data_IF_974902613294
#
_entry.id   IF_974902613294
#
_cell.length_a   1.000
_cell.length_b   1.000
_cell.length_c   1.000
_cell.angle_alpha   90.00
_cell.angle_beta   90.00
_cell.angle_gamma   90.00
#
_symmetry.space_group_name_H-M   'P 1'
#
loop_
_entity.id
_entity.type
_entity.pdbx_description
1 polymer ?
#
# COMPACT_ATOMS: atom_id res chain seq x y z
N UNK A 1 8.18 12.06 -24.58
CA UNK A 1 7.05 11.22 -23.97
C UNK A 1 7.99 10.89 -22.89
N UNK A 2 7.47 11.31 -21.20
CA UNK A 2 8.02 11.01 -20.39
C UNK A 2 7.93 9.67 -20.03
N UNK A 3 9.15 9.19 -19.90
CA UNK A 3 9.44 7.50 -19.92
C UNK A 3 9.30 6.89 -18.32
N UNK A 4 8.03 7.74 -17.92
CA UNK A 4 8.07 7.02 -16.25
C UNK A 4 7.44 6.08 -15.76
N UNK A 5 8.27 5.27 -15.28
CA UNK A 5 7.38 4.09 -14.38
C UNK A 5 6.28 3.92 -13.95
N UNK A 6 5.39 3.01 -15.27
CA UNK A 6 3.86 3.51 -14.45
C UNK A 6 3.88 2.25 -12.99
N UNK A 7 4.61 1.68 -12.65
CA UNK A 7 4.56 0.74 -10.99
C UNK A 7 6.13 1.00 -10.63
N UNK A 8 5.68 1.07 -9.19
CA UNK A 8 7.01 0.98 -8.39
C UNK A 8 6.70 0.04 -7.60
N UNK A 9 7.72 -0.87 -7.32
CA UNK A 9 7.64 -1.82 -6.07
C UNK A 9 8.41 -1.23 -5.15
N UNK A 10 8.07 -1.03 -3.70
CA UNK A 10 8.96 -0.59 -2.56
C UNK A 10 9.30 -2.13 -1.71
N UNK A 11 10.67 -2.56 -1.86
CA UNK A 11 10.53 -3.47 -1.11
C UNK A 11 11.10 -3.33 0.65
N UNK A 12 10.53 -3.73 1.54
CA UNK A 12 10.78 -3.67 3.00
C UNK A 12 11.12 -4.59 3.53
N UNK A 13 11.82 -4.40 4.39
CA UNK A 13 12.77 -5.07 5.42
C UNK A 13 13.30 -4.34 6.35
N UNK A 14 14.53 -5.07 7.36
CA UNK A 14 16.02 -4.66 7.83
C UNK A 14 16.94 -4.50 6.92
N UNK A 15 17.93 -3.54 6.96
CA UNK A 15 18.63 -4.03 6.20
C UNK A 15 19.54 -5.16 5.72
N UNK A 16 19.45 -6.09 7.04
CA UNK A 16 20.29 -7.37 6.98
C UNK A 16 19.56 -7.94 6.31
N UNK A 17 17.94 -8.35 6.07
CA UNK A 17 17.44 -9.23 5.24
C UNK A 17 17.43 -8.52 3.55
N UNK A 18 17.42 -7.20 3.78
CA UNK A 18 17.67 -6.75 2.13
C UNK A 18 18.96 -7.19 1.64
N UNK A 19 20.41 -6.60 2.35
CA UNK A 19 21.31 -7.42 1.90
C UNK A 19 21.19 -8.96 1.23
N UNK A 20 20.70 -9.57 1.39
CA UNK A 20 20.95 -10.71 1.04
C UNK A 20 19.56 -11.20 0.19
N UNK A 21 18.66 -10.40 0.11
CA UNK A 21 17.94 -10.09 -1.43
C UNK A 21 18.58 -10.22 -2.49
N UNK A 22 18.26 -11.41 -3.34
CA UNK A 22 18.93 -11.25 -4.88
C UNK A 22 17.96 -10.49 -5.88
N UNK A 23 18.73 -9.68 -6.87
CA UNK A 23 18.11 -8.66 -7.84
C UNK A 23 17.10 -9.30 -8.30
N UNK A 24 16.16 -8.37 -8.43
CA UNK A 24 14.51 -8.68 -8.64
C UNK A 24 14.53 -8.36 -9.94
N UNK A 25 13.77 -9.53 -10.80
CA UNK A 25 13.20 -9.71 -12.28
C UNK A 25 12.22 -8.90 -12.64
N UNK A 26 11.84 -7.48 -13.14
CA UNK A 26 11.21 -6.26 -13.21
C UNK A 26 11.03 -5.99 -15.06
N UNK A 27 9.92 -5.95 -15.07
CA UNK A 27 9.53 -5.35 -16.59
C UNK A 27 9.63 -3.85 -17.04
N UNK A 28 9.57 -4.02 -18.36
CA UNK A 28 10.01 -2.29 -18.69
C UNK A 28 8.64 -1.33 -18.09
N UNK A 29 8.69 -0.31 -17.48
CA UNK A 29 8.16 0.35 -17.38
C UNK A 29 7.70 0.10 -15.62
N UNK A 30 8.64 -0.72 -15.25
CA UNK A 30 8.56 -0.83 -14.08
C UNK A 30 9.80 -0.78 -13.47
N UNK A 31 9.80 -0.29 -11.49
CA UNK A 31 10.74 -0.18 -11.39
C UNK A 31 10.77 -0.61 -9.75
N UNK A 32 11.90 -0.80 -9.27
CA UNK A 32 12.00 -1.55 -8.40
C UNK A 32 13.31 -0.99 -6.78
N UNK A 33 12.69 -0.54 -5.79
CA UNK A 33 12.96 0.12 -5.01
C UNK A 33 13.64 -0.80 -3.37
N UNK A 34 14.72 -0.57 -3.32
CA UNK A 34 15.14 -1.26 -2.15
C UNK A 34 14.46 -0.03 -0.45
N UNK A 35 13.66 -0.14 0.36
CA UNK A 35 13.35 0.66 1.57
C UNK A 35 13.60 -0.01 3.05
N UNK A 36 15.41 0.08 3.22
CA UNK A 36 15.82 -0.38 4.78
C UNK A 36 15.03 0.38 5.34
N UNK A 37 14.43 -0.30 6.94
CA UNK A 37 13.87 0.55 7.93
C UNK A 37 14.52 -0.22 9.27
N UNK A 38 15.20 0.56 9.97
CA UNK A 38 15.85 0.29 11.48
C UNK A 38 14.70 -0.33 12.81
N UNK A 39 13.95 0.45 12.74
CA UNK A 39 11.96 0.07 13.25
C UNK A 39 11.34 0.51 12.68
N UNK A 40 9.89 -0.58 13.19
CA UNK A 40 9.00 -0.54 12.66
C UNK A 40 7.94 0.85 12.84
N UNK A 41 8.39 2.06 13.79
CA UNK A 41 7.98 3.29 14.30
C UNK A 41 8.10 3.84 12.96
N UNK A 42 9.35 4.29 12.53
CA UNK A 42 10.35 5.13 11.21
C UNK A 42 9.27 4.43 9.99
N UNK A 43 8.66 3.90 9.05
CA UNK A 43 8.18 2.85 8.43
C UNK A 43 7.19 3.92 7.87
N UNK A 44 6.40 4.73 8.49
CA UNK A 44 5.65 5.94 7.97
C UNK A 44 5.96 6.69 6.74
N UNK A 45 6.89 7.95 8.09
CA UNK A 45 7.23 9.05 7.41
C UNK A 45 8.43 8.47 6.54
N UNK A 46 8.89 7.38 6.37
CA UNK A 46 10.12 7.02 5.26
C UNK A 46 9.01 5.99 4.19
N UNK A 47 8.11 5.55 3.89
CA UNK A 47 7.65 4.88 3.12
C UNK A 47 6.36 6.65 2.35
N UNK A 48 5.92 7.77 3.22
CA UNK A 48 5.38 8.86 2.73
C UNK A 48 6.25 9.80 1.85
N UNK A 49 7.28 9.27 2.92
CA UNK A 49 8.22 10.54 1.87
C UNK A 49 8.87 9.95 0.92
N UNK A 50 9.58 8.64 0.66
CA UNK A 50 9.30 7.31 -0.56
C UNK A 50 8.47 7.81 -1.81
N UNK A 51 7.32 7.21 -1.33
CA UNK A 51 6.28 7.11 -2.29
C UNK A 51 5.44 8.66 -2.83
N UNK A 52 5.94 10.04 -1.96
CA UNK A 52 5.98 11.15 -2.98
C UNK A 52 6.36 11.58 -4.04
N UNK A 53 7.71 11.21 -3.97
CA UNK A 53 9.02 11.14 -4.73
C UNK A 53 8.85 10.55 -5.78
N UNK A 54 7.98 9.44 -6.02
CA UNK A 54 7.65 8.70 -7.08
C UNK A 54 6.45 8.67 -7.91
N UNK A 55 7.55 8.96 -9.47
CA UNK A 55 6.48 9.41 -10.64
C UNK A 55 5.36 8.26 -11.18
N UNK A 56 5.35 7.19 -10.22
CA UNK A 56 4.23 6.11 -10.51
C UNK A 56 3.06 6.36 -10.34
N UNK A 57 2.19 5.72 -10.87
CA UNK A 57 0.66 6.02 -11.04
C UNK A 57 0.41 4.56 -9.75
N UNK A 58 0.92 3.64 -9.95
CA UNK A 58 0.87 2.28 -8.79
C UNK A 58 1.73 2.21 -7.89
N UNK A 59 2.09 1.97 -6.75
CA UNK A 59 2.62 1.87 -5.56
C UNK A 59 2.49 0.21 -5.08
N UNK A 60 3.68 -0.39 -5.20
CA UNK A 60 3.57 -2.08 -4.45
C UNK A 60 4.59 -1.87 -3.50
N UNK A 61 4.02 -2.41 -2.10
CA UNK A 61 4.98 -2.43 -0.98
C UNK A 61 4.92 -3.90 -0.22
N UNK A 62 6.34 -4.76 -0.75
CA UNK A 62 6.36 -5.90 -0.88
C UNK A 62 7.42 -6.36 0.40
N UNK A 63 6.95 -7.36 1.42
CA UNK A 63 8.13 -7.74 2.28
C UNK A 63 9.58 -8.22 1.66
N UNK A 64 10.83 -8.57 2.54
CA UNK A 64 11.78 -8.74 1.49
C UNK A 64 11.53 -10.30 1.98
N UNK A 65 11.62 -10.96 1.11
CA UNK A 65 11.66 -12.33 0.03
C UNK A 65 10.53 -12.81 -0.37
N UNK A 66 9.48 -11.31 -0.35
CA UNK A 66 8.02 -12.12 -0.84
C UNK A 66 8.12 -11.19 -2.49
N UNK A 67 8.72 -11.59 -2.96
CA UNK A 67 8.21 -10.80 -4.72
C UNK A 67 7.19 -11.31 -5.28
N UNK A 68 5.83 -10.53 -6.25
CA UNK A 68 5.13 -11.24 -6.44
C UNK A 68 5.75 -12.43 -8.08
N UNK A 69 5.09 -12.68 -8.21
CA UNK A 69 5.55 -13.87 -9.72
C UNK A 69 5.21 -13.16 -10.76
N UNK A 70 5.43 -13.16 -11.86
CA UNK A 70 5.09 -12.58 -13.39
C UNK A 70 3.68 -12.39 -13.60
N UNK A 71 3.06 -13.39 -13.12
CA UNK A 71 1.46 -13.06 -13.96
C UNK A 71 0.85 -11.73 -12.76
N UNK A 72 0.88 -11.78 -11.56
CA UNK A 72 0.70 -10.72 -10.85
C UNK A 72 1.13 -9.08 -10.58
N UNK A 73 2.64 -9.64 -11.70
CA UNK A 73 3.39 -8.00 -11.92
C UNK A 73 2.18 -7.15 -13.13
N UNK A 74 2.35 -8.42 -14.09
CA UNK A 74 1.48 -8.02 -15.28
C UNK A 74 0.23 -7.30 -14.94
N UNK A 75 -0.76 -8.09 -13.90
CA UNK A 75 -1.57 -7.72 -13.82
C UNK A 75 -1.85 -5.81 -13.36
N UNK A 76 -1.09 -6.04 -12.47
CA UNK A 76 -0.65 -4.57 -11.58
C UNK A 76 -0.19 -3.79 -12.67
N UNK A 77 0.61 -4.19 -13.68
CA UNK A 77 0.69 -3.15 -14.92
C UNK A 77 -0.94 -2.81 -15.80
N UNK A 78 -1.31 -3.79 -15.83
CA UNK A 78 -2.65 -3.26 -16.43
C UNK A 78 -2.98 -2.63 -15.68
N UNK A 79 -3.81 -2.96 -14.70
CA UNK A 79 -4.39 -1.61 -13.23
C UNK A 79 -3.79 -0.86 -13.59
N UNK A 80 -2.39 -0.24 -13.97
CA UNK A 80 -1.91 0.98 -13.62
C UNK A 80 -2.42 1.85 -15.27
N UNK A 81 -2.77 1.18 -15.59
CA UNK A 81 -3.37 1.92 -17.09
C UNK A 81 -4.60 2.58 -17.23
N UNK A 82 -5.45 1.53 -16.04
CA UNK A 82 -6.64 2.48 -15.38
C UNK A 82 -7.05 3.85 -14.59
N UNK A 83 -7.78 4.43 -15.40
CA UNK A 83 -8.30 5.92 -14.38
C UNK A 83 -9.19 5.55 -12.82
N UNK A 84 -9.73 4.63 -12.87
CA UNK A 84 -9.87 4.12 -11.30
C UNK A 84 -8.93 4.20 -10.40
N UNK A 85 -9.38 4.71 -9.05
CA UNK A 85 -8.50 4.18 -8.15
C UNK A 85 -8.46 2.59 -7.51
N UNK A 86 -7.33 1.90 -7.20
CA UNK A 86 -7.90 0.99 -7.11
C UNK A 86 -6.75 0.26 -5.38
N UNK A 87 -6.76 -0.80 -5.15
CA UNK A 87 -6.15 -1.50 -4.19
C UNK A 87 -6.35 -2.80 -3.89
N UNK A 88 -5.44 -3.14 -3.85
CA UNK A 88 -5.38 -5.03 -2.85
C UNK A 88 -4.11 -4.99 -2.27
N UNK A 89 -4.18 -6.69 -2.16
CA UNK A 89 -2.87 -7.41 -1.16
C UNK A 89 -2.49 -8.33 -2.28
N UNK A 90 -1.28 -8.75 -1.39
CA UNK A 90 -0.96 -10.35 -2.05
C UNK A 90 -0.98 -11.46 -1.18
N UNK A 91 -1.08 -12.53 -1.84
CA UNK A 91 -1.18 -14.07 -1.03
C UNK A 91 -0.11 -14.50 -1.27
N UNK A 92 1.21 -14.27 -0.71
CA UNK A 92 2.63 -15.33 -1.21
C UNK A 92 2.15 -16.98 -0.31
N UNK A 93 1.31 -17.45 -0.03
CA UNK A 93 1.02 -18.27 0.66
C UNK A 93 1.73 -18.58 1.97
N UNK A 94 1.42 -20.14 2.75
CA UNK A 94 1.89 -20.06 3.83
C UNK A 94 3.32 -20.28 4.01
N UNK A 95 4.23 -20.47 2.90
CA UNK A 95 5.72 -20.31 2.72
C UNK A 95 6.03 -19.10 3.20
N UNK A 96 5.86 -17.51 3.31
CA UNK A 96 6.31 -16.74 3.81
C UNK A 96 6.13 -16.71 5.34
N UNK A 97 6.12 -17.43 6.31
CA UNK A 97 6.04 -16.45 7.69
C UNK A 97 7.56 -16.23 7.88
N UNK A 98 7.04 -14.80 7.56
CA UNK A 98 7.64 -14.10 8.64
C UNK A 98 8.53 -13.83 9.64
N UNK A 99 9.75 -13.88 10.19
CA UNK A 99 9.99 -13.61 11.78
C UNK A 99 9.83 -12.71 12.47
N UNK A 100 8.08 -12.61 12.12
CA UNK A 100 7.46 -11.69 13.32
C UNK A 100 6.37 -12.69 13.91
N UNK A 101 7.09 -13.85 14.59
CA UNK A 101 6.40 -14.48 15.24
C UNK A 101 7.24 -14.49 17.02
N UNK A 102 6.68 -13.14 17.08
CA UNK A 102 6.64 -13.14 18.83
C UNK A 102 5.57 -12.50 18.99
N UNK A 103 4.00 -12.69 19.36
CA UNK A 103 2.93 -12.12 19.71
C UNK A 103 2.05 -13.18 19.79
N UNK A 104 1.34 -14.27 20.38
CA UNK A 104 -0.08 -14.80 20.01
C UNK A 104 -0.32 -15.16 18.98
N UNK A 105 -0.58 -16.45 19.15
CA UNK A 105 -1.53 -17.38 18.59
C UNK A 105 -2.67 -16.76 17.53
N UNK A 106 -2.10 -16.69 16.21
CA UNK A 106 -3.13 -16.04 15.38
C UNK A 106 -3.97 -17.00 14.85
N UNK A 107 -5.30 -16.97 15.02
CA UNK A 107 -6.55 -17.62 14.59
C UNK A 107 -6.61 -17.44 13.23
N UNK A 108 -6.91 -18.38 12.38
CA UNK A 108 -7.22 -18.97 11.21
C UNK A 108 -8.10 -17.97 10.53
N UNK A 109 -8.83 -16.95 10.61
CA UNK A 109 -9.64 -15.99 10.89
C UNK A 109 -9.83 -14.84 9.93
N UNK A 110 -8.74 -14.28 9.69
CA UNK A 110 -8.80 -13.16 8.66
C UNK A 110 -8.44 -13.14 7.80
N UNK A 111 -8.71 -14.20 6.48
CA UNK A 111 -8.37 -13.71 4.87
C UNK A 111 -9.24 -12.58 4.55
N UNK A 112 -9.56 -11.44 5.32
CA UNK A 112 -10.05 -10.28 5.32
C UNK A 112 -8.98 -9.05 5.40
N UNK A 113 -7.95 -9.18 6.09
CA UNK A 113 -7.20 -7.84 6.57
C UNK A 113 -5.32 -7.99 6.23
N UNK A 114 -4.69 -7.47 5.19
CA UNK A 114 -3.74 -7.44 4.74
C UNK A 114 -2.53 -7.36 5.75
N UNK A 115 -1.61 -8.27 6.28
CA UNK A 115 -1.02 -8.18 7.12
C UNK A 115 0.96 -7.73 5.95
N UNK A 116 1.71 -7.25 6.98
CA UNK A 116 2.91 -7.04 6.09
C UNK A 116 3.52 -7.49 5.22
N UNK A 117 3.74 -9.13 6.21
CA UNK A 117 4.21 -10.15 5.40
C UNK A 117 3.18 -10.68 4.02
N UNK A 118 2.22 -9.92 3.73
CA UNK A 118 1.36 -10.41 2.82
C UNK A 118 1.75 -9.07 1.35
N UNK A 119 2.41 -8.03 2.04
CA UNK A 119 2.41 -7.34 0.40
C UNK A 119 1.00 -6.09 0.24
N UNK A 120 0.85 -5.25 -0.64
CA UNK A 120 -0.15 -4.64 -0.04
C UNK A 120 0.27 -3.74 -1.81
N UNK A 121 -0.69 -3.50 -2.77
CA UNK A 121 -0.41 -2.88 -3.51
C UNK A 121 -1.96 -1.30 -4.13
N UNK A 122 -1.44 -0.34 -4.49
CA UNK A 122 -2.71 0.81 -4.71
C UNK A 122 -2.31 1.42 -5.57
N UNK A 123 -3.13 2.48 -6.13
CA UNK A 123 -2.94 3.60 -6.87
C UNK A 123 -2.55 4.94 -5.30
N UNK A 124 -1.32 5.55 -6.57
CA UNK A 124 -0.72 6.52 -5.70
C UNK A 124 -1.32 7.63 -5.04
N UNK A 125 -2.56 8.10 -5.99
CA UNK A 125 -3.42 9.12 -5.34
C UNK A 125 -4.46 8.50 -4.31
N UNK A 126 -4.81 7.46 -4.42
CA UNK A 126 -5.63 6.67 -3.22
C UNK A 126 -4.73 7.04 -2.15
N UNK A 127 -3.44 6.37 -1.76
CA UNK A 127 -2.57 6.72 -0.66
C UNK A 127 -2.84 7.76 -0.01
N UNK A 128 -2.38 8.72 -0.89
CA UNK A 128 -2.27 10.46 0.05
C UNK A 128 -4.09 10.99 0.34
N UNK A 129 -5.02 10.59 -1.00
CA UNK A 129 -6.17 10.77 -0.23
C UNK A 129 -6.78 10.15 0.91
N UNK A 130 -5.97 9.27 1.83
CA UNK A 130 -6.13 8.93 2.70
C UNK A 130 -5.42 9.06 3.87
N UNK A 131 -4.55 10.08 3.97
CA UNK A 131 -3.57 11.02 4.67
C UNK A 131 -2.08 9.67 4.80
N UNK A 132 -2.01 9.10 3.75
CA UNK A 132 -0.55 8.09 3.94
C UNK A 132 -1.19 7.28 4.58
N UNK A 133 0.10 6.36 5.21
CA UNK A 133 0.10 5.29 6.13
C UNK A 133 -0.72 5.63 6.84
N UNK A 134 -0.40 6.55 7.92
CA UNK A 134 -1.60 7.08 9.08
C UNK A 134 -0.16 6.68 10.23
N UNK A 135 -0.83 6.34 11.49
CA UNK A 135 -0.25 5.82 12.71
C UNK A 135 -0.17 4.64 12.82
N UNK A 136 0.89 3.83 12.88
CA UNK A 136 0.91 2.69 12.87
C UNK A 136 0.86 1.95 14.72
N UNK A 137 -0.22 1.25 14.61
CA UNK A 137 -0.65 0.75 15.66
C UNK A 137 -0.44 -0.27 15.71
N UNK A 138 -1.03 -2.02 15.86
CA UNK A 138 0.36 -2.94 16.09
C UNK A 138 -0.12 -3.63 14.36
N UNK A 139 -0.71 -2.81 13.21
CA UNK A 139 -0.20 -3.45 12.05
C UNK A 139 -0.19 -2.18 10.91
N UNK A 140 0.40 -2.30 10.00
CA UNK A 140 0.56 -1.09 8.89
C UNK A 140 -0.56 -1.05 7.83
N UNK A 141 -0.40 -2.45 7.73
CA UNK A 141 -1.33 -2.45 6.23
C UNK A 141 -2.80 -2.43 6.50
N UNK A 142 -3.00 -3.43 7.66
CA UNK A 142 -4.74 -3.31 8.07
C UNK A 142 -5.17 -1.97 8.06
N UNK A 143 -4.55 -0.89 8.95
CA UNK A 143 -4.91 0.32 9.34
C UNK A 143 -5.08 1.12 8.14
N UNK A 144 -4.10 0.96 6.73
CA UNK A 144 -4.14 1.49 5.78
C UNK A 144 -5.04 0.77 4.71
N UNK A 145 -5.75 -0.61 4.80
CA UNK A 145 -6.46 -1.22 4.02
C UNK A 145 -7.96 -0.89 4.34
N UNK A 146 -8.25 -0.58 6.02
CA UNK A 146 -9.03 -0.15 6.83
C UNK A 146 -9.76 1.24 6.01
N UNK A 147 -8.67 2.31 5.84
CA UNK A 147 -8.75 3.41 5.06
C UNK A 147 -9.63 3.33 3.79
N UNK A 148 -8.41 2.53 2.88
CA UNK A 148 -9.20 2.53 1.58
C UNK A 148 -10.51 2.14 0.94
N UNK A 149 -11.02 0.93 2.22
CA UNK A 149 -12.06 1.23 2.11
C UNK A 149 -13.15 1.94 2.32
N UNK A 150 -13.03 2.54 3.52
CA UNK A 150 -14.00 3.70 3.95
C UNK A 150 -13.40 4.73 2.73
N UNK A 151 -12.61 5.17 1.98
CA UNK A 151 -12.59 5.69 0.73
C UNK A 151 -13.34 5.24 -0.28
N UNK A 152 -13.52 4.17 -0.54
CA UNK A 152 -13.72 3.58 -1.43
C UNK A 152 -15.31 3.18 -1.94
N UNK A 153 -16.37 2.89 -0.33
CA UNK A 153 -16.85 2.74 -0.12
C UNK A 153 -17.97 3.71 -0.27
N UNK A 154 -19.31 4.09 -1.23
CA UNK A 154 -20.06 4.79 -1.69
C UNK A 154 -20.81 5.72 -0.10
N UNK A 155 -19.76 7.13 -0.22
CA UNK A 155 -20.10 7.84 0.80
C UNK A 155 -21.16 8.99 0.80
N UNK A 156 -22.06 8.40 1.94
CA UNK A 156 -23.85 9.79 1.46
C UNK A 156 -23.17 10.98 1.37
N UNK A 157 -23.91 11.46 0.45
CA UNK A 157 -23.86 12.87 0.18
C UNK A 157 -23.90 13.60 1.29
N UNK A 158 -22.93 14.38 1.38
CA UNK A 158 -23.12 15.63 2.38
C UNK A 158 -24.50 16.70 2.15
N UNK A 159 -24.77 17.11 3.05
CA UNK A 159 -25.76 17.73 3.19
C UNK A 159 -25.36 18.99 2.30
N UNK A 160 -26.46 19.48 1.51
CA UNK A 160 -26.49 20.73 0.22
C UNK A 160 -25.52 21.96 1.33
N UNK A 161 -24.20 22.30 0.86
CA UNK A 161 -23.94 23.29 1.33
C UNK A 161 -24.98 24.85 1.67
N UNK A 162 -25.83 25.00 1.37
CA UNK A 162 -26.96 25.90 0.84
C UNK A 162 -27.82 26.26 1.68
N UNK A 163 -27.54 26.63 3.05
CA UNK A 163 -28.60 26.74 4.07
C UNK A 163 -28.96 28.23 3.63
N UNK A 164 -30.91 28.67 3.11
CA UNK A 164 -31.18 29.49 2.74
C UNK A 164 -31.29 29.50 4.48
N UNK A 165 -30.63 30.66 4.84
CA UNK A 165 -31.37 31.41 5.66
C UNK A 165 -33.03 32.20 5.90
N UNK A 166 -33.53 31.64 6.41
CA UNK A 166 -34.99 32.16 7.16
C UNK A 166 -34.01 33.45 7.63
N UNK A 167 -34.51 34.89 7.24
CA UNK A 167 -34.60 35.89 7.63
C UNK A 167 -35.36 35.64 8.77
N UNK A 168 -34.91 35.83 10.28
CA UNK A 168 -35.74 35.91 11.86
C UNK A 168 -35.86 37.57 11.30
N UNK A 169 -36.95 38.22 10.70
CA UNK A 169 -37.17 39.10 11.55
C UNK A 169 -38.65 38.99 11.10
N UNK A 170 -39.18 39.13 12.54
CA UNK A 170 -40.28 38.90 13.57
C UNK A 170 -40.12 39.89 14.32
#
# INVERSE_FOLDING_TARGET
MNDFPNVSFIIIGSEERLSKVKSYQIEDGVECLLCPFLNIDELPSLLDSKIAELDSIAISIIPAGAFPKKNARKQLVHFSRSEYQFWGWYHFGNKFKGAIQNIGKINTFLNKVPQLEQGIFFTKSLYFSVGGLGEIKSNPFAELAKRFYLRLDPQKPLPSLTIRSKSLLN
#
